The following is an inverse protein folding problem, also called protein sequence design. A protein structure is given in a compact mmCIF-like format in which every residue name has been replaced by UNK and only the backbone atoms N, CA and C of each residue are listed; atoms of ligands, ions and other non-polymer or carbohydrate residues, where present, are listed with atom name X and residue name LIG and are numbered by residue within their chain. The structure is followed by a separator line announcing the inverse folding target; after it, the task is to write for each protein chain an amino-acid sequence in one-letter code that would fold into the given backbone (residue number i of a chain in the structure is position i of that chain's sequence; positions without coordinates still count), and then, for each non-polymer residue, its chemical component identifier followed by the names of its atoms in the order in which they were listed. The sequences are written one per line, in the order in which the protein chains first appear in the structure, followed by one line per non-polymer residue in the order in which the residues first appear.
data_IF_192972384366
#
_entry.id   IF_192972384366
#
_cell.length_a   1.000
_cell.length_b   1.000
_cell.length_c   1.000
_cell.angle_alpha   90.00
_cell.angle_beta   90.00
_cell.angle_gamma   90.00
#
_symmetry.space_group_name_H-M   'P 1'
#
loop_
_entity.id
_entity.type
_entity.pdbx_description
1 polymer ?
#
# COMPACT_ATOMS: atom_id res chain seq x y z
N UNK A 1 7.41 25.14 -16.85
CA UNK A 1 6.28 25.89 -17.04
C UNK A 1 5.63 24.35 -16.10
N UNK A 2 4.57 24.30 -14.79
CA UNK A 2 4.43 23.29 -14.10
C UNK A 2 3.23 22.74 -14.91
N UNK A 3 3.52 21.29 -15.11
CA UNK A 3 2.08 20.46 -15.96
C UNK A 3 0.94 20.47 -15.09
N UNK A 4 0.20 20.70 -15.05
CA UNK A 4 -1.30 20.49 -14.79
C UNK A 4 -2.33 19.73 -15.74
N UNK A 5 -2.37 18.37 -15.83
CA UNK A 5 -3.34 17.65 -17.14
C UNK A 5 -4.45 18.26 -17.22
N UNK A 6 -4.66 18.21 -18.15
CA UNK A 6 -6.24 19.03 -18.91
C UNK A 6 -7.39 18.11 -18.17
N UNK A 7 -6.97 16.56 -17.94
CA UNK A 7 -8.17 16.23 -17.54
C UNK A 7 -8.42 15.98 -15.79
N UNK A 8 -7.56 16.75 -15.11
CA UNK A 8 -7.48 17.39 -13.82
C UNK A 8 -8.34 18.57 -13.83
N UNK A 9 -7.83 19.60 -14.76
CA UNK A 9 -8.65 20.61 -15.33
C UNK A 9 -10.26 20.83 -15.35
N UNK A 10 -10.73 19.77 -16.35
CA UNK A 10 -12.01 19.58 -16.38
C UNK A 10 -12.59 18.62 -15.50
N UNK A 11 -11.80 17.39 -14.67
CA UNK A 11 -12.72 17.30 -13.53
C UNK A 11 -12.98 18.17 -12.23
N UNK A 12 -11.92 19.03 -12.59
CA UNK A 12 -12.36 19.95 -10.84
C UNK A 12 -13.41 20.99 -11.76
N UNK A 13 -13.38 21.37 -12.87
CA UNK A 13 -14.43 22.24 -13.42
C UNK A 13 -15.68 21.41 -13.20
N UNK A 14 -16.03 20.15 -14.08
CA UNK A 14 -16.88 19.85 -13.69
C UNK A 14 -17.34 19.22 -12.22
N UNK A 15 -16.43 18.86 -11.51
CA UNK A 15 -16.80 18.52 -10.03
C UNK A 15 -17.35 19.35 -9.18
N UNK A 16 -16.96 20.71 -9.34
CA UNK A 16 -18.13 22.39 -9.31
C UNK A 16 -19.23 22.57 -9.80
N UNK A 17 -19.39 21.64 -11.05
CA UNK A 17 -20.71 22.46 -11.80
C UNK A 17 -22.14 21.05 -11.83
N UNK A 18 -21.37 19.79 -11.72
CA UNK A 18 -22.54 18.62 -11.92
C UNK A 18 -22.77 17.74 -11.34
N UNK A 19 -23.05 16.97 -10.33
CA UNK A 19 -23.28 15.38 -9.87
C UNK A 19 -23.25 14.27 -10.51
N UNK A 20 -23.76 14.48 -11.89
CA UNK A 20 -24.21 13.32 -12.52
C UNK A 20 -23.24 12.83 -13.39
N UNK A 21 -22.08 13.60 -13.92
CA UNK A 21 -20.64 13.38 -14.26
C UNK A 21 -19.83 12.86 -13.66
N UNK A 22 -20.23 12.18 -12.81
CA UNK A 22 -19.02 11.12 -12.14
C UNK A 22 -18.35 9.88 -12.46
N UNK A 23 -19.88 9.54 -13.26
CA UNK A 23 -19.77 8.12 -13.73
C UNK A 23 -18.82 8.14 -14.74
N UNK A 24 -18.28 8.95 -15.39
CA UNK A 24 -17.38 9.24 -16.77
C UNK A 24 -16.02 8.98 -16.77
N UNK A 25 -15.39 9.23 -15.47
CA UNK A 25 -14.22 9.23 -14.87
C UNK A 25 -13.96 8.42 -14.25
N UNK A 26 -12.76 7.89 -14.66
CA UNK A 26 -11.91 6.38 -14.17
C UNK A 26 -10.36 6.81 -13.54
N UNK A 27 -10.69 5.90 -12.52
CA UNK A 27 -8.56 5.58 -11.85
C UNK A 27 -8.02 4.51 -12.12
N UNK A 28 -7.07 4.29 -12.60
CA UNK A 28 -6.43 2.61 -13.28
C UNK A 28 -5.91 2.57 -12.06
N UNK A 29 -5.93 1.48 -11.33
CA UNK A 29 -5.42 0.90 -10.27
C UNK A 29 -4.81 -1.14 -10.11
N UNK A 30 -3.33 -0.89 -9.33
CA UNK A 30 -3.13 -2.30 -9.55
C UNK A 30 -4.07 -3.52 -8.48
N UNK A 31 -4.23 -4.46 -8.78
CA UNK A 31 -5.26 -5.40 -7.82
C UNK A 31 -4.52 -5.21 -6.31
N UNK A 32 -3.17 -5.42 -6.41
CA UNK A 32 -2.25 -4.98 -5.44
C UNK A 32 -2.47 -3.88 -4.69
N UNK A 33 -3.02 -2.31 -5.09
CA UNK A 33 -2.81 -1.15 -4.82
C UNK A 33 -3.93 -1.31 -3.42
N UNK A 34 -3.47 -0.35 -1.98
CA UNK A 34 -4.14 -0.35 -0.90
C UNK A 34 -5.33 0.29 -0.48
N UNK A 35 -6.29 -0.80 0.23
CA UNK A 35 -7.53 -1.31 0.12
C UNK A 35 -8.39 0.58 0.28
N UNK A 36 -7.97 1.26 0.81
CA UNK A 36 -8.09 2.99 1.11
C UNK A 36 -8.56 3.26 -0.17
N UNK A 37 -7.79 3.08 -1.44
CA UNK A 37 -8.13 3.69 -2.79
C UNK A 37 -9.44 3.23 -3.12
N UNK A 38 -10.19 1.93 -2.71
CA UNK A 38 -11.56 1.43 -3.14
C UNK A 38 -12.31 2.30 -2.39
N UNK A 39 -12.20 2.22 -1.06
CA UNK A 39 -13.22 3.39 -0.53
C UNK A 39 -13.34 4.65 -0.80
N UNK A 40 -12.15 5.44 -1.04
CA UNK A 40 -12.10 6.53 -1.44
C UNK A 40 -13.19 6.96 -2.54
N UNK A 41 -12.68 5.61 -3.70
CA UNK A 41 -13.91 5.58 -5.31
C UNK A 41 -14.93 5.21 -4.77
N UNK A 42 -15.60 4.42 -3.47
CA UNK A 42 -17.05 4.69 -3.27
C UNK A 42 -17.70 5.74 -2.61
N UNK A 43 -16.66 6.60 -2.02
CA UNK A 43 -17.65 8.06 -1.60
C UNK A 43 -16.90 9.23 -2.50
N UNK A 44 -16.12 9.11 -3.78
CA UNK A 44 -16.52 10.54 -4.29
C UNK A 44 -16.80 9.74 -6.09
N UNK A 45 -17.44 8.40 -5.95
CA UNK A 45 -18.04 8.05 -6.84
C UNK A 45 -17.40 7.75 -8.08
N UNK A 46 -16.17 7.51 -7.96
CA UNK A 46 -15.25 7.35 -8.98
C UNK A 46 -15.29 6.03 -9.18
N UNK A 47 -14.95 5.78 -11.33
CA UNK A 47 -14.97 4.62 -11.45
C UNK A 47 -13.63 3.71 -11.17
N UNK A 48 -13.23 2.33 -10.24
CA UNK A 48 -11.94 1.42 -10.58
C UNK A 48 -12.09 0.98 -11.88
N UNK A 49 -11.08 1.13 -12.46
CA UNK A 49 -10.29 0.14 -13.62
C UNK A 49 -9.42 -0.25 -13.00
N UNK A 50 -9.46 -1.91 -12.57
CA UNK A 50 -8.46 -2.23 -12.22
C UNK A 50 -7.64 -3.48 -12.98
N UNK A 51 -6.29 -2.98 -12.98
CA UNK A 51 -5.30 -4.00 -13.80
C UNK A 51 -4.78 -5.06 -12.86
N UNK A 52 -3.82 -6.15 -13.57
CA UNK A 52 -3.61 -7.49 -12.99
C UNK A 52 -2.07 -6.76 -12.82
N UNK A 53 -1.06 -7.52 -11.69
CA UNK A 53 0.38 -7.53 -11.47
C UNK A 53 0.85 -8.89 -12.40
N UNK A 54 2.12 -8.38 -12.51
CA UNK A 54 2.93 -9.46 -13.04
C UNK A 54 3.25 -10.73 -12.10
N UNK A 55 4.22 -11.65 -12.23
CA UNK A 55 4.67 -12.68 -11.50
C UNK A 55 5.51 -11.95 -10.07
N UNK A 56 6.66 -10.82 -10.83
CA UNK A 56 7.18 -10.22 -9.16
C UNK A 56 5.86 -9.29 -8.28
N UNK A 57 4.43 -9.46 -8.79
CA UNK A 57 3.58 -8.70 -7.83
C UNK A 57 3.21 -7.04 -8.18
N UNK A 58 4.19 -6.46 -9.98
CA UNK A 58 4.35 -5.01 -10.00
C UNK A 58 2.66 -4.92 -10.86
N UNK A 59 2.75 -3.89 -11.12
CA UNK A 59 0.88 -3.40 -11.63
C UNK A 59 1.57 -3.27 -13.64
N UNK A 60 0.91 -3.91 -14.26
CA UNK A 60 1.05 -5.00 -15.49
C UNK A 60 0.61 -3.28 -16.38
N UNK A 61 1.71 -2.91 -17.00
CA UNK A 61 1.87 -1.46 -18.08
C UNK A 61 1.30 -1.93 -19.23
N UNK A 62 1.12 -3.18 -19.56
CA UNK A 62 0.82 -3.35 -20.91
C UNK A 62 -0.28 -3.89 -20.42
N UNK A 63 -1.31 -3.78 -19.49
CA UNK A 63 -3.25 -3.33 -19.27
C UNK A 63 -3.29 -2.30 -18.97
N UNK A 64 -2.49 -1.27 -18.31
CA UNK A 64 -2.32 0.13 -18.43
C UNK A 64 -2.81 0.74 -19.96
N UNK A 65 -1.77 0.27 -20.67
CA UNK A 65 -1.92 1.14 -22.28
C UNK A 65 -3.12 0.09 -22.67
N UNK A 66 -3.46 -0.67 -22.13
CA UNK A 66 -4.90 -1.09 -23.05
C UNK A 66 -6.21 -0.71 -22.54
N UNK A 67 -6.33 0.04 -21.55
CA UNK A 67 -7.42 0.36 -20.47
C UNK A 67 -7.54 1.53 -20.03
N UNK A 68 -6.50 2.63 -20.64
CA UNK A 68 -6.52 4.22 -20.29
C UNK A 68 -6.47 4.58 -21.80
N UNK A 69 -7.84 5.79 -21.38
CA UNK A 69 -8.50 6.53 -22.20
C UNK A 69 -8.88 7.76 -21.60
N UNK A 70 -9.43 8.89 -22.28
CA UNK A 70 -9.84 10.09 -22.37
C UNK A 70 -10.35 10.48 -21.16
N UNK A 71 -11.27 9.71 -20.26
CA UNK A 71 -11.77 9.73 -19.08
C UNK A 71 -10.93 9.60 -17.85
N UNK A 72 -9.67 8.95 -18.41
CA UNK A 72 -8.56 8.36 -16.99
C UNK A 72 -8.36 9.52 -16.33
N UNK A 73 -8.77 9.67 -15.49
CA UNK A 73 -8.03 11.04 -14.50
C UNK A 73 -6.70 11.21 -13.76
N UNK A 74 -6.34 9.34 -13.44
CA UNK A 74 -5.43 9.41 -12.03
C UNK A 74 -5.18 7.57 -12.67
N UNK A 75 -4.00 7.55 -12.56
CA UNK A 75 -3.16 6.26 -12.03
C UNK A 75 -2.24 5.99 -10.88
N UNK A 76 -2.87 5.01 -10.56
CA UNK A 76 -2.61 4.98 -9.08
C UNK A 76 -1.65 3.90 -8.75
N UNK A 77 -0.04 3.93 -8.24
CA UNK A 77 1.00 3.00 -8.33
C UNK A 77 1.07 3.28 -6.64
N UNK A 78 2.02 2.15 -6.54
CA UNK A 78 2.61 1.34 -5.24
C UNK A 78 4.05 1.67 -4.78
N UNK A 79 4.58 2.37 -3.98
CA UNK A 79 6.01 2.10 -3.82
C UNK A 79 6.41 2.28 -2.58
N UNK A 80 5.96 1.13 -1.77
CA UNK A 80 5.84 -0.34 -2.19
C UNK A 80 4.59 -0.87 -1.73
N UNK A 81 3.78 -1.89 -2.79
CA UNK A 81 2.48 -2.43 -2.31
C UNK A 81 2.22 -2.91 -1.42
N UNK A 82 1.67 -2.75 -0.25
CA UNK A 82 1.30 -3.99 1.23
C UNK A 82 1.46 -5.06 1.01
N UNK A 83 0.81 -5.66 0.03
CA UNK A 83 0.47 -7.17 0.22
C UNK A 83 2.25 -7.74 0.00
N UNK A 84 2.72 -7.37 -1.21
CA UNK A 84 3.56 -8.02 -1.52
C UNK A 84 5.52 -7.44 -1.75
N UNK A 85 5.25 -5.92 -1.33
CA UNK A 85 6.33 -5.44 -1.45
C UNK A 85 6.96 -4.87 -2.47
N UNK A 86 5.86 -5.35 -3.94
CA UNK A 86 6.30 -4.73 -5.05
C UNK A 86 6.54 -3.43 -5.42
N UNK A 87 7.72 -2.96 -5.83
CA UNK A 87 7.40 -1.52 -6.53
C UNK A 87 6.97 -1.41 -7.57
N UNK A 88 6.18 -0.77 -7.97
CA UNK A 88 5.14 -0.90 -9.57
C UNK A 88 6.01 -0.01 -10.14
N UNK A 89 5.95 -0.27 -11.84
CA UNK A 89 7.18 0.34 -12.70
C UNK A 89 6.66 1.63 -12.73
N UNK A 90 6.92 2.75 -12.20
CA UNK A 90 6.82 4.04 -11.87
C UNK A 90 7.22 5.02 -13.11
N UNK A 91 8.29 4.83 -13.65
CA UNK A 91 9.18 5.30 -14.33
C UNK A 91 8.12 5.35 -15.90
N UNK A 92 7.99 4.32 -16.13
CA UNK A 92 6.82 3.80 -17.43
C UNK A 92 5.50 4.22 -17.41
N UNK A 93 5.14 4.03 -15.83
CA UNK A 93 3.66 5.00 -15.99
C UNK A 93 3.94 6.09 -15.84
N UNK A 94 4.54 7.00 -16.04
CA UNK A 94 4.88 8.53 -15.48
C UNK A 94 5.04 8.53 -16.99
N UNK A 95 5.55 8.24 -18.26
CA UNK A 95 5.40 8.12 -19.45
C UNK A 95 4.19 8.27 -20.11
N UNK A 96 3.24 7.04 -19.44
CA UNK A 96 2.25 6.70 -20.35
C UNK A 96 1.22 8.13 -19.28
N UNK A 97 1.42 8.81 -18.75
CA UNK A 97 0.16 9.29 -17.63
C UNK A 97 0.71 11.08 -18.04
N UNK A 98 1.86 11.35 -18.85
CA UNK A 98 2.30 12.33 -19.94
C UNK A 98 1.73 12.42 -21.29
N UNK A 99 1.83 10.86 -21.34
CA UNK A 99 1.25 11.12 -22.67
C UNK A 99 -0.31 10.53 -23.33
N UNK A 100 -1.09 10.57 -22.11
CA UNK A 100 -2.24 10.66 -21.87
C UNK A 100 -3.04 11.78 -21.03
N UNK A 101 -2.10 12.81 -20.80
CA UNK A 101 -2.25 14.00 -19.97
C UNK A 101 -3.12 13.96 -18.89
N UNK A 102 -3.30 12.58 -18.13
CA UNK A 102 -3.81 12.54 -16.86
C UNK A 102 -2.18 12.35 -15.58
N UNK A 103 -3.05 12.76 -14.21
CA UNK A 103 -2.48 12.57 -13.59
C UNK A 103 -2.08 11.15 -12.77
N UNK A 104 -0.30 10.60 -11.90
CA UNK A 104 -0.08 9.81 -11.69
C UNK A 104 0.22 10.13 -9.91
N UNK A 105 -0.16 9.19 -9.37
CA UNK A 105 -0.30 9.18 -7.69
C UNK A 105 1.06 8.41 -7.40
N UNK A 106 1.52 8.10 -6.05
CA UNK A 106 2.78 7.22 -5.96
C UNK A 106 2.09 7.19 -4.08
N UNK A 107 1.78 5.74 -4.46
CA UNK A 107 1.38 5.55 -2.86
C UNK A 107 2.85 5.45 -2.19
N UNK A 108 3.21 5.93 -1.64
CA UNK A 108 4.68 5.71 -1.09
C UNK A 108 4.34 5.93 0.79
N UNK A 109 3.13 5.49 1.14
CA UNK A 109 2.57 5.30 2.74
C UNK A 109 3.99 4.74 3.27
N UNK A 110 4.39 3.17 2.67
CA UNK A 110 5.45 2.59 3.67
C UNK A 110 6.80 3.11 3.18
N UNK A 111 6.61 2.94 1.69
CA UNK A 111 8.92 3.73 1.41
C UNK A 111 8.89 4.73 1.35
N UNK A 112 8.39 6.05 1.63
CA UNK A 112 8.96 7.29 1.71
C UNK A 112 9.72 7.64 3.19
N UNK A 113 9.83 6.89 3.85
CA UNK A 113 10.49 7.16 4.98
C UNK A 113 11.64 5.80 5.16
N UNK A 114 11.82 4.70 3.92
CA UNK A 114 13.19 3.96 3.83
C UNK A 114 13.72 4.04 2.71
N UNK A 115 12.96 3.98 1.35
CA UNK A 115 13.53 3.80 -0.23
C UNK A 115 14.48 5.20 -0.43
N UNK A 116 13.95 6.60 0.27
CA UNK A 116 15.15 7.42 -0.11
C UNK A 116 16.58 7.26 0.53
N UNK A 117 16.69 6.42 1.41
CA UNK A 117 17.77 6.34 2.41
C UNK A 117 18.42 5.78 1.99
N UNK A 118 18.00 4.57 0.79
CA UNK A 118 18.55 3.18 0.53
C UNK A 118 19.29 3.65 -1.15
N UNK A 119 19.65 4.83 -1.32
CA UNK A 119 19.63 4.97 -2.78
C UNK A 119 21.28 4.33 -3.07
N UNK A 120 21.74 4.15 -2.45
CA UNK A 120 23.17 3.71 -2.61
C UNK A 120 22.91 1.78 -3.49
N UNK A 121 21.89 1.25 -2.42
CA UNK A 121 21.34 0.00 -2.37
C UNK A 121 20.72 -0.41 -3.61
N UNK A 122 19.63 0.57 -3.50
CA UNK A 122 18.49 0.60 -4.99
C UNK A 122 18.86 1.64 -5.68
N UNK A 123 19.83 2.29 -6.36
CA UNK A 123 19.60 3.56 -7.20
C UNK A 123 18.99 3.57 -8.61
N UNK A 124 18.76 1.86 -8.82
CA UNK A 124 17.85 2.23 -10.43
C UNK A 124 16.40 2.04 -10.39
N UNK A 125 15.76 2.53 -8.61
CA UNK A 125 14.55 2.78 -8.52
C UNK A 125 14.42 4.25 -8.48
N UNK A 126 13.71 4.73 -9.39
CA UNK A 126 13.18 6.14 -9.05
C UNK A 126 11.72 6.45 -9.25
N UNK A 127 10.63 6.66 -8.16
CA UNK A 127 9.46 6.47 -7.79
C UNK A 127 8.65 7.96 -7.44
N UNK A 128 9.61 9.09 -7.56
CA UNK A 128 9.92 10.32 -7.08
C UNK A 128 9.64 11.31 -7.91
N UNK A 129 9.26 12.70 -7.42
CA UNK A 129 9.14 14.00 -8.28
C UNK A 129 10.30 13.97 -9.52
N UNK A 130 11.73 12.73 -9.25
CA UNK A 130 12.63 13.27 -10.59
C UNK A 130 11.80 13.12 -11.15
N UNK A 131 10.85 11.96 -11.60
CA UNK A 131 9.38 11.80 -13.02
C UNK A 131 8.78 12.41 -13.22
N UNK A 132 8.80 13.42 -14.23
CA UNK A 132 8.04 14.77 -14.87
C UNK A 132 6.04 14.06 -15.03
N UNK A 133 5.99 12.45 -14.92
CA UNK A 133 4.77 12.58 -15.04
C UNK A 133 4.20 11.90 -13.58
N UNK A 134 4.94 12.14 -12.16
CA UNK A 134 4.62 12.04 -11.17
C UNK A 134 3.57 13.61 -10.53
N UNK A 135 2.54 13.12 -9.98
CA UNK A 135 1.99 14.81 -9.88
C UNK A 135 1.61 14.58 -7.87
N UNK A 136 1.54 13.38 -7.63
CA UNK A 136 1.29 13.81 -6.02
C UNK A 136 1.96 12.10 -5.84
N UNK A 137 2.07 12.39 -4.18
CA UNK A 137 2.60 11.25 -3.22
C UNK A 137 2.02 11.12 -2.23
N UNK A 138 1.47 10.10 -1.72
CA UNK A 138 1.25 9.98 -0.07
C UNK A 138 2.49 9.56 0.58
N UNK A 139 2.83 9.92 2.03
CA UNK A 139 3.50 9.40 2.84
C UNK A 139 3.32 9.14 4.58
N UNK A 140 3.65 7.85 4.79
CA UNK A 140 2.41 8.28 6.33
C UNK A 140 4.16 8.37 7.06
N UNK A 141 4.00 9.44 7.89
CA UNK A 141 4.86 9.64 8.86
C UNK A 141 4.73 9.07 10.35
N UNK A 142 3.56 8.50 10.34
CA UNK A 142 3.35 7.63 11.36
C UNK A 142 3.89 6.23 11.10
N UNK A 143 4.33 5.72 9.77
CA UNK A 143 5.14 4.32 10.13
C UNK A 143 6.33 4.49 10.02
N UNK A 144 6.77 4.54 8.62
CA UNK A 144 8.55 4.71 8.93
C UNK A 144 9.46 6.10 9.16
N UNK A 145 8.48 7.11 8.93
CA UNK A 145 8.85 8.30 9.70
C UNK A 145 9.02 8.06 11.22
N UNK A 146 8.40 7.20 11.75
CA UNK A 146 8.34 7.35 13.10
C UNK A 146 7.83 8.31 14.19
N UNK A 147 6.27 9.11 13.73
CA UNK A 147 5.76 9.76 14.14
C UNK A 147 4.62 9.12 14.75
N UNK A 148 3.81 10.12 16.07
CA UNK A 148 2.81 9.58 16.55
C UNK A 148 1.85 9.01 15.39
N UNK A 149 0.92 8.20 15.70
CA UNK A 149 -0.17 7.55 14.72
C UNK A 149 -1.26 8.54 14.37
N UNK A 150 -2.06 8.72 13.57
CA UNK A 150 -2.59 9.37 12.76
C UNK A 150 -2.02 10.88 12.02
N UNK A 151 -0.32 10.80 11.96
CA UNK A 151 0.27 12.20 11.19
C UNK A 151 0.51 11.20 9.76
N UNK A 152 -0.14 11.48 8.91
CA UNK A 152 0.06 11.71 7.28
C UNK A 152 0.59 13.02 5.99
N UNK A 153 1.06 12.74 5.11
CA UNK A 153 0.92 13.52 4.44
C UNK A 153 0.96 13.48 2.62
N UNK A 154 0.68 14.35 2.16
CA UNK A 154 0.18 14.41 0.92
C UNK A 154 0.95 15.41 0.17
N UNK A 155 2.03 15.00 -0.85
CA UNK A 155 2.91 15.65 -1.49
C UNK A 155 2.67 16.01 -2.83
N UNK A 156 2.98 17.47 -3.29
CA UNK A 156 2.24 17.54 -4.83
C UNK A 156 3.26 18.19 -5.65
N UNK A 157 3.69 18.03 -6.78
CA UNK A 157 4.39 18.70 -7.81
C UNK A 157 4.16 20.04 -8.35
N UNK A 158 3.14 20.63 -7.57
CA UNK A 158 3.10 21.74 -8.13
C UNK A 158 2.04 22.50 -7.00
N UNK A 159 1.82 23.89 -6.85
CA UNK A 159 1.29 24.83 -6.45
C UNK A 159 -0.17 25.07 -6.90
N UNK A 160 -0.30 24.74 -8.24
CA UNK A 160 -1.65 24.68 -9.08
C UNK A 160 -2.34 22.97 -8.78
N UNK A 161 -1.61 22.44 -8.85
CA UNK A 161 -2.43 21.05 -8.56
C UNK A 161 -2.73 20.75 -7.12
N UNK A 162 -2.01 21.27 -6.41
CA UNK A 162 -2.04 20.92 -4.25
C UNK A 162 -3.50 22.29 -4.00
N UNK A 163 -3.63 23.18 -5.05
CA UNK A 163 -4.81 24.33 -4.75
C UNK A 163 -6.27 23.17 -4.95
N UNK A 164 -6.58 22.38 -5.70
CA UNK A 164 -7.90 21.48 -5.39
C UNK A 164 -7.94 20.68 -4.89
N UNK A 165 -7.04 20.74 -3.18
CA UNK A 165 -7.54 19.94 -2.20
C UNK A 165 -8.05 21.13 -1.57
N UNK A 166 -7.96 22.20 -1.35
CA UNK A 166 -8.96 23.55 -0.83
C UNK A 166 -10.19 23.55 -0.92
N UNK A 167 -10.83 23.80 0.16
CA UNK A 167 -12.80 24.12 -0.10
C UNK A 167 -12.43 26.00 0.56
N UNK A 168 -13.43 26.14 -0.25
CA UNK A 168 -14.02 27.77 0.13
C UNK A 168 -15.11 27.64 -0.25
N UNK A 169 -15.76 28.70 0.78
CA UNK A 169 -17.00 28.96 1.13
C UNK A 169 -16.93 30.34 1.56
N UNK A 170 -17.61 31.53 0.50
CA UNK A 170 -17.55 32.47 0.10
C UNK A 170 -19.09 33.18 0.94
N UNK A 171 -19.83 32.54 0.95
CA UNK A 171 -21.68 33.22 1.17
C UNK A 171 -21.94 32.27 2.13
N UNK A 172 -21.62 31.56 3.40
CA UNK A 172 -21.85 30.96 4.08
C UNK A 172 -21.74 32.43 5.26
N UNK A 173 -22.96 32.01 6.35
CA UNK A 173 -23.24 33.24 7.22
C UNK A 173 -22.67 33.71 8.56
N UNK A 174 -21.57 32.67 8.34
CA UNK A 174 -20.41 32.66 9.51
C UNK A 174 -19.16 33.53 9.13
N UNK A 175 -19.24 33.73 7.91
CA UNK A 175 -17.90 34.78 6.94
C UNK A 175 -17.26 34.00 5.91
N UNK A 176 -16.23 33.95 6.03
CA UNK A 176 -15.06 33.25 4.12
C UNK A 176 -14.61 32.62 5.05
N UNK A 177 -14.92 31.22 4.81
CA UNK A 177 -14.23 30.20 5.05
C UNK A 177 -13.08 29.33 4.07
N UNK A 178 -12.31 28.86 5.01
CA UNK A 178 -11.26 28.27 3.98
C UNK A 178 -10.70 26.92 4.55
N UNK A 179 -10.58 25.54 3.77
CA UNK A 179 -10.37 24.37 4.34
C UNK A 179 -9.60 24.04 3.82
N UNK A 180 -8.23 23.66 3.86
CA UNK A 180 -6.90 22.83 3.41
C UNK A 180 -6.88 21.72 3.23
N UNK A 181 -8.25 20.95 3.97
CA UNK A 181 -7.91 19.44 3.62
C UNK A 181 -9.14 18.95 4.41
N UNK A 182 -9.71 17.51 3.69
CA UNK A 182 -11.19 16.81 4.46
C UNK A 182 -11.57 17.12 5.21
N UNK A 183 -10.49 16.50 6.47
CA UNK A 183 -10.93 17.03 7.97
C UNK A 183 -10.31 18.53 7.73
N UNK A 184 -11.55 19.04 8.89
CA UNK A 184 -11.24 20.44 9.61
C UNK A 184 -10.14 20.82 10.16
N UNK A 185 -10.07 21.50 11.48
CA UNK A 185 -9.00 21.27 12.46
C UNK A 185 -8.12 20.28 12.50
N UNK A 186 -7.09 20.54 12.95
CA UNK A 186 -6.07 19.46 13.06
C UNK A 186 -5.35 20.04 14.16
N UNK A 187 -4.78 18.90 15.25
CA UNK A 187 -4.13 19.07 16.40
C UNK A 187 -2.74 19.43 16.01
N UNK A 188 -2.52 20.36 16.96
CA UNK A 188 -0.66 20.59 16.63
C UNK A 188 -0.18 20.25 17.62
N UNK A 189 -0.48 19.15 18.67
CA UNK A 189 0.38 18.16 18.87
C UNK A 189 0.22 17.09 18.04
N UNK A 190 -0.24 16.75 17.15
CA UNK A 190 0.42 15.76 16.31
C UNK A 190 1.17 16.21 15.65
N UNK A 191 1.39 17.25 14.83
CA UNK A 191 2.18 18.55 14.18
C UNK A 191 3.60 18.42 14.85
N UNK A 192 3.19 18.80 16.41
CA UNK A 192 4.78 18.97 16.74
C UNK A 192 5.46 17.73 17.15
N UNK A 193 4.99 16.96 17.51
CA UNK A 193 5.55 15.49 17.86
C UNK A 193 6.14 14.50 16.69
N UNK A 194 5.25 15.16 14.62
CA UNK A 194 5.94 14.56 13.53
C UNK A 194 7.04 15.41 13.79
N UNK A 195 7.10 16.84 13.72
CA UNK A 195 8.28 17.58 13.96
C UNK A 195 9.46 17.08 14.55
N UNK A 196 9.53 17.06 16.27
CA UNK A 196 10.17 16.25 16.90
C UNK A 196 10.48 14.90 16.37
N UNK A 197 9.58 13.75 15.88
CA UNK A 197 10.41 12.68 15.19
C UNK A 197 11.24 13.04 14.26
N UNK A 198 11.19 13.82 13.29
CA UNK A 198 11.84 14.02 12.36
C UNK A 198 13.10 14.77 12.09
N UNK A 199 12.64 15.54 13.20
CA UNK A 199 14.24 16.54 13.33
C UNK A 199 15.35 15.49 14.59
N UNK A 200 14.47 14.60 15.51
CA UNK A 200 15.04 13.84 16.26
C UNK A 200 15.90 12.89 15.02
N UNK A 201 15.26 12.12 14.32
CA UNK A 201 15.77 11.17 13.62
C UNK A 201 17.21 12.03 12.41
N UNK A 202 16.65 13.05 11.54
CA UNK A 202 17.60 13.25 11.18
C UNK A 202 17.86 12.44 9.92
N UNK A 203 18.35 12.92 8.94
CA UNK A 203 19.33 11.88 7.51
C UNK A 203 19.64 10.60 7.78
N UNK A 204 20.57 11.35 8.75
CA UNK A 204 21.34 9.66 9.62
C UNK A 204 20.82 8.60 10.72
N UNK A 205 19.85 9.41 11.20
CA UNK A 205 18.70 8.57 11.89
C UNK A 205 18.02 7.15 10.95
N UNK A 206 17.40 8.15 9.89
CA UNK A 206 16.52 7.09 8.81
C UNK A 206 17.45 6.38 8.10
N UNK A 207 18.65 6.61 7.38
CA UNK A 207 19.84 6.05 6.76
C UNK A 207 20.00 4.78 7.47
N UNK A 208 20.40 4.86 9.08
CA UNK A 208 21.03 4.17 9.72
C UNK A 208 19.63 3.05 9.84
N UNK A 209 18.07 3.13 10.30
CA UNK A 209 17.55 2.36 10.09
C UNK A 209 16.76 1.68 8.53
N UNK A 210 16.70 2.62 8.00
CA UNK A 210 16.50 2.20 6.70
C UNK A 210 17.67 1.07 6.24
N UNK A 211 18.99 1.04 6.47
CA UNK A 211 20.05 -0.01 6.21
C UNK A 211 20.03 -1.32 7.21
N UNK A 212 19.41 -1.30 8.23
CA UNK A 212 18.78 -2.13 8.67
C UNK A 212 18.12 -3.55 8.80
N UNK A 213 17.14 -2.37 7.99
CA UNK A 213 15.35 -2.84 7.81
C UNK A 213 16.39 -3.70 6.66
N UNK A 214 16.93 -3.25 5.20
CA UNK A 214 17.15 -3.93 4.26
C UNK A 214 18.07 -4.99 4.23
N UNK A 215 19.14 -4.83 5.39
CA UNK A 215 19.96 -6.64 5.87
C UNK A 215 18.87 -6.91 6.16
N UNK A 216 18.29 -6.78 7.28
CA UNK A 216 17.42 -7.63 7.42
C UNK A 216 16.09 -8.54 6.58
N UNK A 217 15.81 -7.77 5.57
CA UNK A 217 15.34 -8.04 4.30
C UNK A 217 15.88 -9.01 3.51
N UNK A 218 17.34 -8.62 3.05
CA UNK A 218 17.94 -9.61 2.30
C UNK A 218 17.75 -11.02 3.19
N UNK A 219 18.48 -11.08 4.26
CA UNK A 219 18.29 -12.42 4.99
C UNK A 219 17.46 -12.93 5.27
N UNK A 220 16.24 -12.97 5.51
CA UNK A 220 15.25 -12.93 5.74
C UNK A 220 14.42 -13.72 3.98
N UNK A 221 14.54 -12.90 3.12
CA UNK A 221 14.46 -13.65 2.22
C UNK A 221 15.42 -14.50 1.09
N UNK A 222 16.15 -14.37 1.55
CA UNK A 222 17.73 -15.74 1.64
C UNK A 222 16.99 -16.86 2.33
N UNK A 223 17.16 -16.73 3.37
CA UNK A 223 16.59 -17.61 4.54
C UNK A 223 15.24 -18.55 3.68
N UNK A 224 13.93 -17.78 3.64
CA UNK A 224 13.12 -18.43 3.28
C UNK A 224 13.10 -18.94 1.88
N UNK A 225 14.17 -18.83 1.29
CA UNK A 225 14.29 -19.34 -0.22
C UNK A 225 14.90 -20.79 0.25
N UNK A 226 15.73 -20.68 0.88
CA UNK A 226 16.42 -21.71 1.10
C UNK A 226 15.29 -22.89 1.96
N UNK A 227 14.55 -22.53 2.46
CA UNK A 227 13.46 -23.50 2.52
C UNK A 227 12.91 -24.30 2.14
N UNK A 228 12.69 -25.49 1.83
CA UNK A 228 12.20 -26.32 0.75
C UNK A 228 10.59 -25.91 0.89
N UNK A 229 10.10 -25.65 -0.02
CA UNK A 229 8.22 -25.87 -0.09
C UNK A 229 7.80 -24.28 0.03
N UNK A 230 8.77 -23.54 0.39
CA UNK A 230 8.81 -21.71 0.30
C UNK A 230 9.38 -21.30 -0.57
N UNK A 231 8.53 -19.79 -0.69
CA UNK A 231 9.09 -18.65 -2.26
C UNK A 231 8.67 -17.69 -1.59
N UNK A 232 9.57 -16.90 -2.16
CA UNK A 232 9.52 -15.17 -1.52
C UNK A 232 8.90 -15.22 -3.27
N UNK A 233 7.71 -13.87 -2.54
CA UNK A 233 6.93 -12.97 -3.94
C UNK A 233 8.18 -12.12 -4.19
N UNK A 234 8.38 -11.53 -5.30
CA UNK A 234 8.95 -10.17 -5.74
C UNK A 234 10.49 -10.35 -5.64
N UNK A 235 10.67 -9.23 -6.85
CA UNK A 235 12.23 -9.62 -6.35
C UNK A 235 12.70 -8.09 -5.73
N UNK A 236 11.78 -6.96 -4.75
CA UNK A 236 12.04 -5.76 -5.12
C UNK A 236 12.65 -6.00 -3.36
N UNK A 237 13.75 -5.52 -2.50
CA UNK A 237 14.07 -5.53 -1.40
C UNK A 237 13.66 -4.05 -0.78
N UNK A 238 12.77 -4.37 -0.06
CA UNK A 238 12.22 -3.38 0.53
C UNK A 238 12.32 -3.85 2.21
N UNK A 239 11.24 -3.35 3.11
CA UNK A 239 10.59 -3.25 4.28
C UNK A 239 9.54 -4.72 4.27
N UNK A 240 9.48 -4.98 3.48
CA UNK A 240 8.45 -5.75 3.04
C UNK A 240 8.83 -7.17 2.36
N UNK A 241 8.70 -8.42 3.15
CA UNK A 241 8.72 -9.78 2.50
C UNK A 241 7.96 -10.23 2.67
N UNK A 242 7.43 -11.10 1.99
CA UNK A 242 6.20 -11.28 1.09
C UNK A 242 6.51 -13.22 1.04
N UNK A 243 6.09 -14.25 0.94
CA UNK A 243 6.47 -15.26 0.74
C UNK A 243 4.84 -16.36 0.76
N UNK A 244 5.04 -17.15 0.00
CA UNK A 244 4.14 -18.43 -0.30
C UNK A 244 4.74 -19.69 0.14
N UNK A 245 3.65 -20.91 -0.35
CA UNK A 245 4.21 -21.96 -0.58
C UNK A 245 4.33 -22.41 -2.07
N UNK A 246 5.54 -23.10 -2.22
CA UNK A 246 5.68 -23.92 -3.65
C UNK A 246 5.37 -25.11 -3.72
N UNK A 247 4.71 -25.83 -2.77
CA UNK A 247 4.53 -27.12 -2.46
C UNK A 247 2.70 -27.29 -2.18
N UNK A 248 2.33 -28.39 -2.67
CA UNK A 248 0.78 -28.35 -2.47
C UNK A 248 0.35 -28.84 -0.98
N UNK A 249 1.48 -29.76 -0.56
CA UNK A 249 1.57 -30.35 0.40
C UNK A 249 1.24 -29.55 1.71
N UNK A 250 2.10 -28.11 1.33
CA UNK A 250 1.79 -27.14 2.38
C UNK A 250 1.24 -25.78 2.27
N UNK A 251 0.05 -26.01 3.43
CA UNK A 251 -0.38 -24.95 3.55
C UNK A 251 -0.08 -23.62 4.42
N UNK A 252 0.06 -22.53 3.76
CA UNK A 252 0.78 -21.53 4.13
C UNK A 252 0.13 -20.63 5.71
N UNK A 253 -0.96 -21.25 5.28
CA UNK A 253 -1.86 -20.90 6.68
C UNK A 253 -1.82 -21.27 7.90
N UNK A 254 -1.63 -23.00 7.69
CA UNK A 254 -1.31 -23.85 8.79
C UNK A 254 -0.51 -23.19 9.47
N UNK A 255 0.56 -22.98 8.55
CA UNK A 255 2.20 -22.44 9.19
C UNK A 255 2.12 -21.12 9.58
N UNK A 256 1.07 -20.47 9.55
CA UNK A 256 1.04 -19.33 10.49
C UNK A 256 0.62 -19.59 11.27
N UNK A 257 -0.69 -20.76 11.72
CA UNK A 257 -1.07 -21.25 12.78
C UNK A 257 -0.48 -21.57 13.99
N UNK A 258 0.81 -22.68 13.23
CA UNK A 258 1.74 -23.01 14.25
C UNK A 258 2.78 -21.50 14.49
N UNK A 259 3.18 -20.70 13.63
CA UNK A 259 3.59 -19.66 14.38
C UNK A 259 3.14 -18.84 14.93
N UNK A 260 1.57 -18.30 14.92
CA UNK A 260 0.79 -17.91 16.47
C UNK A 260 1.26 -18.84 17.34
N UNK A 261 1.10 -19.81 17.41
CA UNK A 261 1.18 -20.81 18.80
C UNK A 261 2.60 -20.15 19.66
N UNK A 262 3.49 -20.10 18.39
CA UNK A 262 5.22 -19.62 18.79
C UNK A 262 5.15 -18.18 19.55
N UNK A 263 4.20 -17.15 19.19
CA UNK A 263 3.89 -15.56 19.27
C UNK A 263 4.01 -14.52 18.06
N UNK A 264 4.30 -15.59 17.13
CA UNK A 264 3.97 -14.47 16.23
C UNK A 264 2.93 -13.87 15.20
N UNK A 265 3.22 -12.45 15.01
CA UNK A 265 2.10 -12.42 14.37
C UNK A 265 2.22 -11.64 13.21
N UNK A 266 1.83 -12.15 11.94
CA UNK A 266 2.20 -12.09 11.08
C UNK A 266 1.14 -11.89 9.87
N UNK A 267 1.23 -11.13 9.03
CA UNK A 267 -0.32 -10.42 7.91
C UNK A 267 -0.33 -11.57 6.82
N UNK A 268 -1.55 -12.45 7.09
CA UNK A 268 -1.94 -12.72 5.99
C UNK A 268 -2.44 -12.68 4.84
N UNK A 269 -1.87 -13.06 3.55
CA UNK A 269 -2.58 -12.53 2.35
C UNK A 269 -3.22 -13.88 1.39
N UNK A 270 -4.21 -13.09 0.74
CA UNK A 270 -5.01 -14.47 0.28
C UNK A 270 -4.59 -14.47 -1.75
N UNK A 271 -3.74 -13.48 -2.39
CA UNK A 271 -3.94 -14.20 -3.69
C UNK A 271 -2.73 -13.66 -3.90
N UNK A 272 -1.77 -14.35 -4.33
CA UNK A 272 -2.12 -15.69 -3.68
C UNK A 272 -1.79 -15.65 -2.24
N UNK A 273 -2.45 -17.05 -1.44
CA UNK A 273 -2.09 -17.19 -0.25
C UNK A 273 -0.42 -17.64 0.03
N UNK A 274 -0.61 -16.34 0.67
CA UNK A 274 1.01 -16.19 1.37
C UNK A 274 1.10 -16.10 2.68
N UNK A 275 2.02 -15.09 3.39
CA UNK A 275 2.49 -14.73 4.12
C UNK A 275 3.30 -13.40 4.49
N UNK A 276 3.07 -12.41 5.28
CA UNK A 276 4.45 -11.22 5.01
C UNK A 276 4.74 -10.57 6.42
N UNK A 277 5.85 -10.32 6.12
CA UNK A 277 6.56 -9.47 7.62
C UNK A 277 6.78 -8.13 6.91
N UNK A 278 6.44 -6.85 7.43
CA UNK A 278 6.86 -6.13 7.27
C UNK A 278 7.81 -5.54 8.01
N UNK A 279 9.26 -5.40 7.84
CA UNK A 279 10.39 -4.69 9.04
C UNK A 279 10.81 -3.99 9.65
N UNK A 280 10.56 -3.82 10.74
CA UNK A 280 10.80 -2.07 11.56
C UNK A 280 12.19 -2.09 12.29
N UNK A 281 12.53 -0.59 12.66
CA UNK A 281 13.63 -1.20 13.63
C UNK A 281 13.17 -1.70 14.97
N UNK A 282 12.15 -2.01 15.27
CA UNK A 282 11.66 -3.00 16.41
C UNK A 282 11.58 -4.57 16.18
N UNK A 283 11.59 -4.90 14.97
CA UNK A 283 11.40 -6.34 14.77
C UNK A 283 12.79 -6.99 14.32
N UNK A 284 13.77 -5.95 13.48
CA UNK A 284 14.65 -6.01 13.09
C UNK A 284 15.82 -7.49 13.66
N UNK A 285 15.95 -7.21 15.06
CA UNK A 285 16.71 -7.91 15.49
C UNK A 285 15.91 -9.48 15.95
N UNK A 286 14.32 -9.80 15.48
CA UNK A 286 13.46 -10.84 15.76
C UNK A 286 13.82 -11.92 14.52
N UNK A 287 14.21 -11.38 13.33
CA UNK A 287 14.48 -12.19 12.14
C UNK A 287 15.08 -13.15 12.16
N UNK A 288 16.29 -13.31 12.80
CA UNK A 288 16.81 -14.89 12.68
C UNK A 288 16.03 -16.07 13.57
N UNK A 289 15.14 -15.33 14.80
CA UNK A 289 14.61 -16.52 15.59
C UNK A 289 12.99 -17.06 14.65
N UNK A 290 12.47 -15.98 14.01
CA UNK A 290 11.67 -16.07 12.90
C UNK A 290 12.01 -17.01 11.97
N UNK A 291 12.98 -16.99 11.32
CA UNK A 291 13.76 -17.92 10.26
C UNK A 291 13.75 -18.91 11.01
N UNK A 292 14.04 -19.40 12.07
CA UNK A 292 14.10 -20.69 13.32
C UNK A 292 12.78 -20.91 13.18
N UNK A 293 12.03 -20.15 13.88
CA UNK A 293 10.75 -21.21 13.54
C UNK A 293 9.74 -21.32 12.62
N UNK A 294 9.94 -20.75 11.79
CA UNK A 294 9.66 -20.54 10.35
C UNK A 294 9.79 -22.18 9.62
N UNK A 295 11.15 -22.34 9.84
CA UNK A 295 11.51 -23.97 9.17
C UNK A 295 10.98 -24.86 9.96
N UNK A 296 11.07 -24.90 11.50
CA UNK A 296 10.33 -25.75 12.21
C UNK A 296 8.64 -26.04 12.17
N UNK A 297 8.32 -24.82 12.06
CA UNK A 297 6.64 -24.66 11.51
C UNK A 297 6.40 -25.76 10.04
N UNK A 298 7.27 -25.03 8.77
CA UNK A 298 7.03 -26.01 8.07
C UNK A 298 7.60 -27.75 7.63
N UNK A 299 8.49 -28.05 8.73
CA UNK A 299 8.64 -29.71 9.38
C UNK A 299 7.31 -29.64 10.02
N UNK A 300 7.10 -29.13 10.96
CA UNK A 300 5.76 -29.59 11.84
C UNK A 300 4.34 -29.84 10.75
N UNK A 301 3.89 -29.12 9.65
CA UNK A 301 2.92 -29.07 8.91
C UNK A 301 3.41 -30.69 7.63
N UNK A 302 4.69 -30.60 7.22
CA UNK A 302 4.61 -32.13 6.35
C UNK A 302 4.67 -33.19 6.92
N UNK A 303 4.85 -32.71 8.20
CA UNK A 303 4.95 -34.63 9.35
C UNK A 303 3.48 -34.55 9.35
N UNK A 304 2.28 -33.76 9.09
CA UNK A 304 0.74 -33.37 9.70
C UNK A 304 -0.10 -34.51 8.71
N UNK A 305 -1.02 -35.54 9.14
CA UNK A 305 -1.46 -35.84 8.07
C UNK A 305 -2.32 -35.22 6.99
N UNK A 306 -2.93 -36.09 5.99
CA UNK A 306 -3.40 -34.97 4.95
C UNK A 306 -4.91 -34.98 5.09
N UNK A 307 -5.42 -33.19 5.00
CA UNK A 307 -6.60 -32.87 5.04
C UNK A 307 -6.85 -31.98 6.55
N UNK A 308 -5.79 -31.66 7.08
CA UNK A 308 -5.97 -31.24 8.27
C UNK A 308 -6.97 -30.02 8.34
N UNK A 309 -8.07 -29.70 9.04
CA UNK A 309 -8.45 -28.43 8.59
C UNK A 309 -8.60 -27.92 10.22
N UNK A 310 -7.70 -27.00 10.44
CA UNK A 310 -7.45 -26.25 11.99
C UNK A 310 -6.93 -24.88 12.04
N UNK A 311 -7.58 -24.28 12.81
CA UNK A 311 -7.02 -22.79 13.41
C UNK A 311 -7.87 -21.47 12.07
N UNK A 312 -7.04 -20.94 11.85
CA UNK A 312 -8.12 -19.69 11.05
C UNK A 312 -7.64 -19.95 9.46
N UNK A 313 -6.81 -21.07 9.02
CA UNK A 313 -6.61 -21.61 8.35
C UNK A 313 -8.18 -21.80 7.11
N UNK A 314 -8.88 -22.79 7.69
CA UNK A 314 -10.36 -22.35 7.20
C UNK A 314 -10.76 -21.19 6.38
N UNK A 315 -11.10 -19.65 7.58
CA UNK A 315 -11.32 -18.51 7.23
C UNK A 315 -11.25 -18.21 6.60
N UNK A 316 -9.64 -18.04 5.61
CA UNK A 316 -9.04 -17.04 4.75
C UNK A 316 -9.38 -18.24 3.35
N UNK A 317 -9.25 -19.39 3.39
CA UNK A 317 -9.51 -20.32 2.41
C UNK A 317 -11.07 -20.15 2.07
N UNK A 318 -12.08 -20.22 2.79
CA UNK A 318 -13.26 -19.52 2.66
C UNK A 318 -13.53 -18.63 1.90
N UNK A 319 -12.70 -17.25 2.21
CA UNK A 319 -12.80 -15.79 2.00
C UNK A 319 -12.47 -16.22 0.43
N UNK A 320 -11.77 -17.11 0.24
CA UNK A 320 -10.97 -16.89 -1.36
C UNK A 320 -12.03 -17.72 -2.13
N UNK A 321 -13.10 -18.49 -1.70
CA UNK A 321 -13.73 -19.51 -2.36
C UNK A 321 -15.27 -19.43 -2.65
N UNK A 322 -15.24 -18.66 -1.92
CA UNK A 322 -17.04 -17.79 -1.81
C UNK A 322 -17.20 -17.13 -3.09
N UNK A 323 -18.25 -17.75 -4.11
CA UNK A 323 -18.19 -17.05 -5.42
C UNK A 323 -18.93 -15.70 -4.94
N UNK A 324 -19.87 -15.70 -4.15
CA UNK A 324 -20.24 -14.49 -4.11
C UNK A 324 -20.05 -13.72 -2.73
N UNK A 325 -18.87 -12.77 -3.55
CA UNK A 325 -18.31 -11.74 -2.79
C UNK A 325 -19.12 -10.13 -1.72
N UNK A 326 -20.64 -10.37 -2.27
CA UNK A 326 -21.64 -9.56 -1.20
C UNK A 326 -21.79 -10.08 -0.13
N UNK A 327 -22.15 -11.41 -0.09
CA UNK A 327 -22.39 -12.00 1.16
C UNK A 327 -20.99 -11.79 2.11
N UNK A 328 -19.75 -12.41 2.01
CA UNK A 328 -18.44 -11.76 2.25
C UNK A 328 -18.49 -10.30 2.94
N UNK A 329 -18.96 -9.47 1.93
CA UNK A 329 -19.06 -7.95 2.59
C UNK A 329 -19.89 -8.15 3.37
N UNK A 330 -21.25 -7.60 3.43
CA UNK A 330 -22.05 -7.50 4.04
C UNK A 330 -21.99 -8.55 5.96
N UNK A 331 -21.07 -9.90 6.09
CA UNK A 331 -20.80 -10.21 7.05
C UNK A 331 -19.31 -9.60 7.55
N UNK A 332 -18.79 -9.02 6.73
CA UNK A 332 -17.81 -7.89 7.12
C UNK A 332 -18.37 -6.80 8.15
N UNK A 333 -18.73 -6.39 7.22
CA UNK A 333 -20.34 -5.02 7.84
C UNK A 333 -20.63 -5.60 9.28
N UNK A 334 -21.40 -6.83 9.02
CA UNK A 334 -22.04 -7.24 10.58
C UNK A 334 -21.07 -7.36 11.54
N UNK A 335 -19.74 -8.10 11.35
CA UNK A 335 -18.56 -8.19 12.05
C UNK A 335 -18.29 -6.72 12.85
N UNK A 336 -18.16 -5.67 11.85
CA UNK A 336 -17.89 -4.44 12.17
C UNK A 336 -18.35 -3.75 13.24
N UNK A 337 -20.12 -3.85 13.16
CA UNK A 337 -21.57 -3.19 14.03
C UNK A 337 -21.45 -4.06 15.27
N UNK A 338 -21.07 -5.49 15.37
CA UNK A 338 -20.60 -5.79 16.73
C UNK A 338 -19.79 -5.88 17.23
N UNK A 339 -18.58 -5.19 16.62
CA UNK A 339 -17.11 -4.58 17.76
C UNK A 339 -17.52 -3.26 18.24
N UNK A 340 -18.80 -2.72 16.95
CA UNK A 340 -18.49 -1.39 17.54
C UNK A 340 -19.95 -1.18 18.83
N UNK A 341 -20.84 -2.30 18.87
CA UNK A 341 -21.94 -2.24 19.61
C UNK A 341 -21.43 -2.15 21.19
N UNK A 342 -22.19 -1.03 21.78
CA UNK A 342 -21.59 -1.03 23.29
C UNK A 342 -22.97 -1.78 24.20
N UNK A 343 -22.47 -3.02 24.86
CA UNK A 343 -23.21 -3.90 25.57
C UNK A 343 -23.05 -2.83 26.94
#
# INVERSE_FOLDING_TARGET
ENFIPRNVRSFCFFFRTSFSLHRYFSRIIAISAHAAVYKAAEYFKIQLIRVGVDKEGRMRVDEVKKKINKNTILIYTSAPSYPHGAIDPIAALSEIALAYDCCLHVDACLGGFVLPFLKAEISTIIFDFELAGVTSMSVDTHKYGCAQKGSSVVLYSSRELRKFQYTSVMDWTGGLYISPSQPGSRSGGLISQTWAALVHMGIDGYTTVAKEIYAAAVMLRTEINSIPGLQVIGEDINMIVAWKSNMNKINIYIVNDILQSKGWQLSVLQAPPALHLCITAANVSCVPRLVADLRLSVYEVLSLPEGIKGGKAPIYGMAGSVPDRGVVGDLLKDIQDILLSTY
#
